data_IF_258729206522
#
_entry.id   IF_258729206522
#
_cell.length_a   1.000
_cell.length_b   1.000
_cell.length_c   1.000
_cell.angle_alpha   90.00
_cell.angle_beta   90.00
_cell.angle_gamma   90.00
#
_symmetry.space_group_name_H-M   'P 1'
#
loop_
_entity.id
_entity.type
_entity.pdbx_description
1 polymer ?
#
# COMPACT_ATOMS: atom_id res chain seq x y z
N UNK A 1 13.28 3.40 23.53
CA UNK A 1 13.12 1.72 24.03
C UNK A 1 12.07 1.73 24.39
N UNK A 2 11.04 1.23 24.00
CA UNK A 2 10.36 0.42 22.60
C UNK A 2 10.18 -1.09 23.12
N UNK A 3 8.94 -1.69 22.99
CA UNK A 3 8.75 -3.42 23.31
C UNK A 3 8.91 -4.34 22.74
N UNK A 4 8.80 -5.15 23.26
CA UNK A 4 9.30 -6.68 23.25
C UNK A 4 8.00 -7.69 22.87
N UNK A 5 7.61 -7.09 21.30
CA UNK A 5 7.62 -7.38 20.10
C UNK A 5 8.63 -8.15 19.81
N UNK A 6 8.94 -9.81 20.28
CA UNK A 6 10.48 -9.89 20.34
C UNK A 6 11.63 -8.88 20.72
N UNK A 7 11.87 -8.79 21.82
CA UNK A 7 12.99 -8.36 22.97
C UNK A 7 13.45 -6.79 22.51
N UNK A 8 12.04 -5.67 23.65
CA UNK A 8 12.60 -4.51 23.45
C UNK A 8 11.83 -3.83 24.61
N UNK A 9 12.29 -2.86 25.86
CA UNK A 9 10.92 -2.51 26.57
C UNK A 9 10.14 -1.38 26.77
N UNK A 10 8.56 -1.05 26.64
CA UNK A 10 8.22 0.13 26.61
C UNK A 10 6.60 -0.15 26.81
N UNK A 11 5.55 1.09 26.74
CA UNK A 11 4.61 1.51 27.69
C UNK A 11 3.22 1.86 27.18
N UNK A 12 2.46 1.57 28.27
CA UNK A 12 0.71 2.12 28.17
C UNK A 12 0.49 3.05 29.04
N UNK A 13 0.40 4.41 28.71
CA UNK A 13 -0.17 5.34 29.40
C UNK A 13 -1.49 5.17 29.97
N UNK A 14 -1.58 5.72 31.12
CA UNK A 14 -2.74 5.76 32.23
C UNK A 14 -3.03 7.44 32.20
N UNK A 15 -4.36 7.44 32.49
CA UNK A 15 -4.88 9.24 33.08
C UNK A 15 -5.14 8.93 34.90
N UNK A 16 -4.52 9.63 35.80
CA UNK A 16 -4.94 9.74 36.93
C UNK A 16 -5.27 11.66 36.82
N UNK A 17 -6.22 11.82 37.28
CA UNK A 17 -7.02 13.16 37.48
C UNK A 17 -5.95 13.86 38.88
N UNK A 18 -4.49 14.52 38.46
CA UNK A 18 -3.94 15.04 38.96
C UNK A 18 -2.36 15.09 38.71
N UNK A 19 -2.22 16.26 38.20
CA UNK A 19 -0.69 16.54 37.79
C UNK A 19 -0.53 16.16 36.28
N UNK A 20 -0.14 17.23 35.34
CA UNK A 20 0.36 17.18 33.97
C UNK A 20 1.82 16.26 33.90
N UNK A 21 2.06 14.88 34.14
CA UNK A 21 3.20 14.34 33.83
C UNK A 21 2.15 12.98 33.70
N UNK A 22 2.59 12.23 32.19
CA UNK A 22 2.24 11.15 31.65
C UNK A 22 2.42 10.29 32.70
N UNK A 23 1.63 9.33 33.80
CA UNK A 23 1.93 8.34 34.67
C UNK A 23 2.34 6.87 34.02
N UNK A 24 3.27 6.49 34.07
CA UNK A 24 4.00 5.35 33.47
C UNK A 24 4.05 4.33 34.39
N UNK A 25 3.62 3.20 34.66
CA UNK A 25 3.77 2.10 35.42
C UNK A 25 4.53 1.16 34.91
N UNK A 26 5.15 0.73 35.80
CA UNK A 26 6.09 -0.28 35.89
C UNK A 26 5.33 -2.06 36.18
N UNK A 27 5.94 -2.87 35.14
CA UNK A 27 5.59 -4.16 35.41
C UNK A 27 5.31 -4.85 36.64
N UNK A 28 6.35 -4.26 37.89
CA UNK A 28 5.87 -4.26 39.16
C UNK A 28 4.59 -3.99 39.45
N UNK A 29 4.43 -2.82 39.43
CA UNK A 29 3.35 -2.46 40.12
C UNK A 29 2.09 -2.96 39.57
N UNK A 30 1.96 -3.17 37.88
CA UNK A 30 0.74 -3.76 37.52
C UNK A 30 0.68 -5.14 38.33
N UNK A 31 1.91 -6.03 38.38
CA UNK A 31 1.65 -7.21 39.17
C UNK A 31 1.50 -6.90 40.86
N UNK A 32 1.58 -5.99 40.78
CA UNK A 32 1.24 -5.26 42.39
C UNK A 32 -0.55 -5.23 42.72
N UNK A 33 -0.86 -4.29 41.80
CA UNK A 33 -2.44 -4.33 41.63
C UNK A 33 -3.23 -5.17 41.41
N UNK A 34 -3.04 -5.75 40.81
CA UNK A 34 -3.36 -7.40 40.30
C UNK A 34 -3.89 -8.31 41.51
N UNK A 35 -2.57 -8.46 42.72
CA UNK A 35 -2.44 -8.84 43.95
C UNK A 35 -3.69 -8.49 44.77
N UNK A 36 -3.38 -7.22 44.82
CA UNK A 36 -4.46 -6.26 45.54
C UNK A 36 -6.13 -6.54 45.06
N UNK A 37 -6.37 -6.56 43.61
CA UNK A 37 -7.49 -6.66 43.07
C UNK A 37 -7.75 -5.35 42.61
N UNK A 38 -7.08 -4.40 42.22
CA UNK A 38 -7.17 -3.50 41.64
C UNK A 38 -7.18 -3.23 40.12
N UNK A 39 -8.58 -2.60 40.13
CA UNK A 39 -9.20 -2.74 38.13
C UNK A 39 -8.23 -2.23 37.29
N UNK A 40 -7.76 -3.06 36.73
CA UNK A 40 -6.49 -3.72 35.43
C UNK A 40 -7.24 -4.07 34.51
N UNK A 41 -6.87 -3.16 33.35
CA UNK A 41 -7.39 -3.44 31.99
C UNK A 41 -6.14 -3.99 30.90
N UNK A 42 -6.82 -5.02 29.92
CA UNK A 42 -5.74 -5.39 28.96
C UNK A 42 -6.61 -5.12 27.50
N UNK A 43 -5.63 -4.16 26.96
CA UNK A 43 -5.90 -3.34 25.52
C UNK A 43 -4.99 -4.19 24.54
N UNK A 44 -5.28 -5.06 23.09
CA UNK A 44 -4.58 -5.60 22.60
C UNK A 44 -4.92 -5.18 21.08
N UNK A 45 -3.99 -4.47 20.33
CA UNK A 45 -3.77 -3.87 19.11
C UNK A 45 -3.63 -4.95 18.35
N UNK A 46 -4.77 -5.63 17.73
CA UNK A 46 -4.87 -6.58 16.22
C UNK A 46 -4.27 -5.97 14.87
N UNK A 47 -3.01 -5.90 15.13
CA UNK A 47 -2.93 -5.38 13.31
C UNK A 47 -3.54 -6.18 12.67
N UNK A 48 -4.14 -5.73 11.88
CA UNK A 48 -4.95 -6.28 10.71
C UNK A 48 -3.60 -6.50 9.14
N UNK A 49 -3.70 -7.44 9.18
CA UNK A 49 -2.48 -7.88 8.19
C UNK A 49 -3.02 -7.67 6.39
N UNK A 50 -3.11 -6.83 6.17
CA UNK A 50 -4.07 -6.92 4.57
C UNK A 50 -3.50 -7.50 3.88
N UNK A 51 -4.09 -8.99 4.09
CA UNK A 51 -3.37 -10.54 3.40
C UNK A 51 -4.70 -10.40 2.76
N UNK A 52 -5.59 -9.57 1.82
CA UNK A 52 -6.47 -10.49 0.95
C UNK A 52 -7.74 -10.91 1.49
N UNK A 53 -8.23 -10.59 2.37
CA UNK A 53 -8.72 -11.20 3.51
C UNK A 53 -10.14 -10.19 4.16
N UNK A 54 -10.40 -9.19 3.29
CA UNK A 54 -11.63 -8.31 3.57
C UNK A 54 -13.01 -9.57 2.95
N UNK A 55 -14.13 -8.97 3.14
CA UNK A 55 -14.96 -10.32 3.07
C UNK A 55 -14.52 -10.84 1.41
N UNK A 56 -15.34 -12.24 1.21
CA UNK A 56 -14.74 -12.38 -0.08
C UNK A 56 -15.77 -12.31 -1.11
N UNK A 57 -15.60 -12.03 -2.46
CA UNK A 57 -15.50 -11.16 -3.23
C UNK A 57 -16.76 -11.35 -3.38
N UNK A 58 -17.90 -10.32 -3.64
CA UNK A 58 -19.37 -10.43 -3.97
C UNK A 58 -19.51 -11.10 -5.56
N UNK A 59 -20.03 -12.23 -5.61
CA UNK A 59 -20.01 -13.03 -7.37
C UNK A 59 -20.27 -12.03 -8.25
N UNK A 60 -21.55 -11.01 -7.69
CA UNK A 60 -21.74 -10.18 -9.37
C UNK A 60 -20.42 -9.67 -9.70
N UNK A 61 -19.77 -9.21 -8.95
CA UNK A 61 -18.14 -8.69 -8.96
C UNK A 61 -17.49 -10.25 -9.85
N UNK A 62 -17.14 -10.92 -8.91
CA UNK A 62 -16.43 -11.89 -9.67
C UNK A 62 -17.32 -12.17 -11.19
N UNK A 63 -18.32 -12.51 -11.36
CA UNK A 63 -18.57 -12.68 -13.10
C UNK A 63 -18.35 -11.40 -13.66
N UNK A 64 -18.16 -9.78 -13.47
CA UNK A 64 -17.96 -9.10 -14.09
C UNK A 64 -16.31 -9.11 -14.32
N UNK A 65 -15.82 -9.64 -13.38
CA UNK A 65 -13.92 -9.67 -13.42
C UNK A 65 -14.28 -10.93 -14.82
N UNK A 66 -14.18 -11.82 -14.39
CA UNK A 66 -14.92 -13.12 -15.24
C UNK A 66 -14.96 -12.55 -17.05
N UNK A 67 -16.00 -11.77 -17.16
CA UNK A 67 -17.02 -11.25 -18.16
C UNK A 67 -15.61 -10.52 -19.28
N UNK A 68 -14.81 -9.56 -18.26
CA UNK A 68 -13.63 -8.51 -18.72
C UNK A 68 -12.45 -8.76 -18.93
N UNK A 69 -12.31 -10.25 -18.70
CA UNK A 69 -10.79 -10.60 -18.11
C UNK A 69 -9.73 -10.15 -19.47
N UNK A 70 -10.08 -9.90 -20.75
CA UNK A 70 -9.40 -9.51 -21.83
C UNK A 70 -9.34 -7.90 -21.84
N UNK A 71 -9.62 -7.51 -20.98
CA UNK A 71 -9.80 -5.64 -21.45
C UNK A 71 -8.61 -5.14 -20.14
N UNK A 72 -8.00 -5.96 -19.14
CA UNK A 72 -7.08 -5.46 -18.44
C UNK A 72 -5.49 -6.77 -18.48
N UNK A 73 -5.20 -7.10 -19.85
CA UNK A 73 -4.20 -8.15 -19.59
C UNK A 73 -2.99 -8.16 -19.34
N UNK A 74 -2.30 -8.53 -18.78
CA UNK A 74 -1.40 -8.41 -17.77
C UNK A 74 0.30 -8.40 -18.90
N UNK A 75 0.59 -8.67 -20.40
CA UNK A 75 0.59 -7.98 -21.66
C UNK A 75 -0.06 -7.61 -22.57
N UNK A 76 0.49 -6.29 -23.69
CA UNK A 76 -0.58 -5.75 -24.60
C UNK A 76 -0.45 -7.18 -25.69
N UNK A 77 -1.47 -7.58 -26.11
CA UNK A 77 -1.81 -8.32 -27.27
C UNK A 77 -1.17 -7.49 -28.55
N UNK A 78 -0.10 -8.93 -29.09
CA UNK A 78 0.42 -9.08 -30.08
C UNK A 78 -0.21 -8.56 -31.40
N UNK A 79 -1.63 -8.22 -31.49
CA UNK A 79 -1.78 -7.94 -32.57
C UNK A 79 -1.80 -6.15 -32.70
N UNK A 80 -2.12 -5.49 -33.77
CA UNK A 80 -2.40 -4.46 -33.96
C UNK A 80 -4.16 -4.27 -33.20
N UNK A 81 -4.42 -2.83 -32.42
CA UNK A 81 -6.25 -2.77 -32.14
C UNK A 81 -6.40 -2.98 -33.95
N UNK A 82 -8.21 -2.60 -33.95
CA UNK A 82 -8.79 -2.36 -34.82
C UNK A 82 -8.58 -0.86 -35.40
N UNK A 83 -8.91 -0.58 -36.89
CA UNK A 83 -8.67 0.62 -36.99
C UNK A 83 -9.98 1.22 -36.36
N UNK A 84 -9.41 2.20 -35.69
CA UNK A 84 -9.96 3.34 -35.09
C UNK A 84 -11.23 4.57 -36.76
N UNK A 85 -12.23 4.78 -36.01
CA UNK A 85 -12.86 5.94 -37.22
C UNK A 85 -12.47 7.13 -36.98
N UNK A 86 -11.35 7.54 -36.22
CA UNK A 86 -10.88 8.70 -36.07
C UNK A 86 -9.37 8.31 -36.31
N UNK A 87 -8.73 9.41 -37.21
CA UNK A 87 -7.63 9.64 -37.39
C UNK A 87 -6.75 10.72 -37.13
N UNK A 88 -6.08 10.52 -36.09
CA UNK A 88 -5.17 11.80 -35.47
C UNK A 88 -4.57 12.56 -36.85
N UNK A 89 -4.87 13.74 -37.33
CA UNK A 89 -3.64 14.28 -38.19
C UNK A 89 -2.38 14.80 -37.75
N UNK A 90 -1.59 14.76 -37.98
CA UNK A 90 -0.24 15.65 -37.46
C UNK A 90 -0.48 16.87 -38.18
N UNK A 91 -0.58 18.22 -37.97
CA UNK A 91 -0.95 19.60 -38.52
C UNK A 91 0.73 20.13 -38.91
N UNK A 92 1.52 20.45 -40.24
CA UNK A 92 2.99 21.15 -40.28
C UNK A 92 2.51 22.29 -40.50
N UNK A 93 4.00 23.40 -39.85
CA UNK A 93 3.56 24.73 -40.41
C UNK A 93 3.89 24.50 -41.85
N UNK A 94 3.82 25.34 -42.78
CA UNK A 94 4.36 25.56 -44.43
C UNK A 94 5.71 26.17 -44.44
N UNK A 95 6.32 24.40 -44.64
CA UNK A 95 8.45 24.56 -44.95
C UNK A 95 9.29 23.65 -43.84
N UNK A 96 8.36 23.49 -42.63
CA UNK A 96 8.85 22.36 -41.27
C UNK A 96 9.16 21.63 -42.28
N UNK A 97 10.56 21.58 -42.21
CA UNK A 97 11.75 20.47 -42.08
C UNK A 97 12.01 18.84 -40.84
N UNK A 98 11.47 17.89 -41.50
CA UNK A 98 11.64 16.86 -40.78
C UNK A 98 12.81 16.40 -40.06
N UNK A 99 12.75 16.09 -38.26
CA UNK A 99 13.99 16.16 -37.67
C UNK A 99 14.70 14.90 -38.19
N UNK A 100 15.75 15.80 -38.48
CA UNK A 100 17.02 14.37 -39.03
C UNK A 100 17.96 14.15 -38.15
N UNK A 101 17.93 13.91 -37.29
CA UNK A 101 19.32 13.68 -36.01
C UNK A 101 19.47 12.31 -35.82
N UNK A 102 20.77 12.03 -35.68
CA UNK A 102 21.67 11.12 -35.58
C UNK A 102 20.77 10.31 -33.72
N UNK A 103 20.79 8.71 -33.80
CA UNK A 103 20.55 8.16 -32.45
C UNK A 103 21.47 9.20 -30.92
N UNK A 104 20.92 8.97 -29.90
CA UNK A 104 21.76 9.03 -28.91
C UNK A 104 22.64 8.11 -28.45
N UNK A 105 23.82 8.81 -27.88
CA UNK A 105 24.95 7.55 -27.52
C UNK A 105 24.31 7.08 -26.28
N UNK A 106 24.13 5.44 -27.03
CA UNK A 106 23.72 4.84 -25.52
C UNK A 106 24.90 4.02 -24.68
N UNK A 107 24.68 3.12 -23.66
CA UNK A 107 25.62 2.05 -23.46
C UNK A 107 25.43 0.63 -24.22
N UNK A 108 26.56 0.27 -24.76
CA UNK A 108 26.32 -1.29 -25.08
C UNK A 108 25.63 -2.17 -24.58
N UNK A 109 24.47 -2.30 -23.27
CA UNK A 109 23.66 -3.21 -22.99
C UNK A 109 22.53 -2.75 -23.04
N UNK A 110 22.29 -1.42 -23.76
CA UNK A 110 20.95 -0.23 -24.15
C UNK A 110 21.06 -0.70 -25.69
N UNK A 111 21.99 -1.48 -26.21
CA UNK A 111 22.05 -1.84 -28.03
C UNK A 111 21.93 -3.42 -28.33
N UNK A 112 21.68 -4.39 -27.51
CA UNK A 112 22.08 -5.41 -27.71
C UNK A 112 20.44 -6.07 -27.52
#
# INVERSE_FOLDING_TARGET
MAILEEEKPCMVPTVTEGTLKTPMLSAMQVKKGLKRKEVTYLATLKKERDGGSGEPMPKEIEGVLDEFKDVMPPELPKRLPLRREEYHKIELEPGAKPPAMGPYRMAPPELE
#
